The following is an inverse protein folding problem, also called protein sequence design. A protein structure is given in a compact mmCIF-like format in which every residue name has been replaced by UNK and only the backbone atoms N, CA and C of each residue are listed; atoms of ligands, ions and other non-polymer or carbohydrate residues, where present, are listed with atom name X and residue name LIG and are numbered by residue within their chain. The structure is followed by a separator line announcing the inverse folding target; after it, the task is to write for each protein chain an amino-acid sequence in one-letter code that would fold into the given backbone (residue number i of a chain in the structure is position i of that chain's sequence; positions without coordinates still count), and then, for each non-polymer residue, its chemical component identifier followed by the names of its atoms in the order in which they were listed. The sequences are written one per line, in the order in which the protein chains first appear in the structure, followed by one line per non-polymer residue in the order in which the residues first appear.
data_IF_345826784960
#
_entry.id   IF_345826784960
#
_cell.length_a   1.000
_cell.length_b   1.000
_cell.length_c   1.000
_cell.angle_alpha   90.00
_cell.angle_beta   90.00
_cell.angle_gamma   90.00
#
_symmetry.space_group_name_H-M   'P 1'
#
loop_
_entity.id
_entity.type
_entity.pdbx_description
1 polymer ?
#
# COMPACT_ATOMS: atom_id res chain seq x y z
N UNK A 1 -12.68 0.05 16.79
CA UNK A 1 -11.24 0.66 16.55
C UNK A 1 -10.53 1.01 17.82
N UNK A 2 -10.54 0.12 18.84
CA UNK A 2 -9.56 0.64 19.93
C UNK A 2 -8.04 0.03 20.27
N UNK A 3 -7.27 0.62 19.42
CA UNK A 3 -5.80 -0.07 20.05
C UNK A 3 -4.25 0.38 19.35
N UNK A 4 -4.25 1.82 18.70
CA UNK A 4 -3.07 2.20 18.13
C UNK A 4 -2.89 3.36 19.25
N UNK A 5 -2.28 4.06 20.54
CA UNK A 5 -2.34 5.07 21.33
C UNK A 5 -1.00 5.68 20.23
N UNK A 6 -0.07 5.44 20.51
CA UNK A 6 1.05 6.12 20.14
C UNK A 6 1.18 5.89 18.51
N UNK A 7 0.72 6.49 17.74
CA UNK A 7 0.25 5.76 16.29
C UNK A 7 1.00 6.98 15.22
N UNK A 8 1.16 7.02 14.26
CA UNK A 8 1.18 8.45 13.34
C UNK A 8 -0.36 9.07 12.79
N UNK A 9 -1.45 8.13 13.27
CA UNK A 9 -2.86 8.73 13.45
C UNK A 9 -3.45 8.14 14.50
N UNK A 10 -4.07 9.40 15.18
CA UNK A 10 -5.14 9.28 16.15
C UNK A 10 -6.03 8.32 15.98
N UNK A 11 -7.20 7.87 17.27
CA UNK A 11 -8.48 7.22 16.62
C UNK A 11 -9.40 7.79 15.93
N UNK A 12 -9.34 9.75 16.35
CA UNK A 12 -10.44 10.40 15.72
C UNK A 12 -9.98 10.80 14.16
N UNK A 13 -8.34 10.64 13.60
CA UNK A 13 -8.11 10.36 12.19
C UNK A 13 -8.74 9.12 11.79
N UNK A 14 -8.68 7.87 12.28
CA UNK A 14 -8.52 6.57 11.71
C UNK A 14 -10.45 6.81 11.40
N UNK A 15 -11.32 7.40 12.47
CA UNK A 15 -13.06 7.56 12.41
C UNK A 15 -13.08 8.60 11.54
N UNK A 16 -12.32 9.47 11.11
CA UNK A 16 -12.46 10.01 10.04
C UNK A 16 -12.46 10.39 8.95
N UNK A 17 -11.53 9.39 8.66
CA UNK A 17 -10.71 8.98 7.28
C UNK A 17 -11.97 7.91 6.83
N UNK A 18 -12.04 7.35 7.75
CA UNK A 18 -13.15 5.71 7.40
C UNK A 18 -14.45 6.44 7.56
N UNK A 19 -14.89 7.27 7.59
CA UNK A 19 -16.51 7.49 7.52
C UNK A 19 -17.10 7.47 8.90
N UNK A 20 -16.24 6.72 9.69
CA UNK A 20 -17.41 6.79 11.48
C UNK A 20 -17.29 7.69 11.64
N UNK A 21 -16.82 8.97 11.47
CA UNK A 21 -17.02 10.50 12.04
C UNK A 21 -16.85 11.15 10.88
N UNK A 22 -18.38 12.09 10.94
CA UNK A 22 -18.20 13.32 10.48
C UNK A 22 -18.32 14.35 11.10
N UNK A 23 -17.88 15.82 10.51
CA UNK A 23 -18.11 17.49 11.11
C UNK A 23 -19.37 17.83 10.41
N UNK A 24 -20.31 18.35 11.02
CA UNK A 24 -21.32 19.12 10.34
C UNK A 24 -21.56 20.44 11.48
N UNK A 25 -22.38 20.99 10.97
CA UNK A 25 -22.92 22.11 11.45
C UNK A 25 -21.66 23.68 11.00
N UNK A 26 -21.97 24.80 11.38
CA UNK A 26 -21.83 25.69 11.03
C UNK A 26 -20.10 26.02 11.10
N UNK A 27 -19.22 25.12 11.89
CA UNK A 27 -17.94 24.93 11.56
C UNK A 27 -17.25 24.17 11.39
N UNK A 28 -18.21 23.34 10.48
CA UNK A 28 -17.68 21.83 9.40
C UNK A 28 -16.43 22.05 9.14
N UNK A 29 -16.66 23.22 8.06
CA UNK A 29 -15.48 23.66 6.95
C UNK A 29 -14.03 23.54 7.62
N UNK A 30 -14.34 24.58 8.81
CA UNK A 30 -12.51 24.83 9.62
C UNK A 30 -12.09 23.65 10.11
N UNK A 31 -13.46 22.73 10.77
CA UNK A 31 -12.82 21.61 11.46
C UNK A 31 -12.04 20.20 10.38
N UNK A 32 -12.99 20.02 9.29
CA UNK A 32 -12.54 19.30 8.19
C UNK A 32 -10.54 19.94 8.19
N UNK A 33 -11.10 21.68 7.35
CA UNK A 33 -9.55 21.62 7.14
C UNK A 33 -8.22 21.35 8.04
N UNK A 34 -8.12 22.06 9.64
CA UNK A 34 -7.26 22.03 10.67
C UNK A 34 -7.02 20.37 10.79
N UNK A 35 -8.13 19.33 10.42
CA UNK A 35 -8.14 17.92 10.41
C UNK A 35 -7.11 17.45 9.38
N UNK A 36 -7.16 17.88 7.94
CA UNK A 36 -6.42 17.33 7.23
C UNK A 36 -4.96 18.08 7.05
N UNK A 37 -4.94 18.65 7.81
CA UNK A 37 -3.41 19.84 8.20
C UNK A 37 -2.70 18.71 9.32
N UNK A 38 -3.81 18.80 10.32
CA UNK A 38 -2.61 17.63 11.55
C UNK A 38 -2.90 16.71 10.86
N UNK A 39 -3.20 15.61 9.77
CA UNK A 39 -2.58 14.44 9.65
C UNK A 39 -1.55 14.40 8.79
N UNK A 40 -1.42 15.79 7.70
CA UNK A 40 -0.51 15.95 7.00
C UNK A 40 0.58 16.60 7.74
N UNK A 41 0.57 16.77 8.91
CA UNK A 41 2.02 17.01 9.61
C UNK A 41 2.23 16.00 10.43
N UNK A 42 1.59 15.09 10.52
CA UNK A 42 1.83 13.81 11.53
C UNK A 42 2.52 12.98 10.64
N UNK A 43 1.96 13.05 9.31
CA UNK A 43 2.66 11.76 8.66
C UNK A 43 4.00 12.33 8.44
N UNK A 44 4.22 13.66 7.20
CA UNK A 44 5.05 14.50 7.53
C UNK A 44 6.40 14.14 8.45
N UNK A 45 5.56 14.58 9.49
CA UNK A 45 7.00 14.07 10.76
C UNK A 45 7.36 12.44 11.01
N UNK A 46 6.33 11.89 11.11
CA UNK A 46 6.72 10.38 10.97
C UNK A 46 7.23 9.82 10.08
N UNK A 47 7.54 10.40 8.97
CA UNK A 47 8.60 9.48 7.91
C UNK A 47 9.59 10.41 7.67
N UNK A 48 9.94 11.62 8.67
CA UNK A 48 11.24 12.05 9.12
C UNK A 48 11.71 11.13 10.32
N UNK A 49 11.16 10.73 11.41
CA UNK A 49 11.69 9.64 11.97
C UNK A 49 12.21 8.59 11.91
N UNK A 50 11.93 7.88 10.70
CA UNK A 50 12.64 6.74 9.69
C UNK A 50 13.88 6.99 9.67
N UNK A 51 14.48 8.50 9.61
CA UNK A 51 15.72 8.41 9.37
C UNK A 51 16.30 7.96 11.15
N UNK A 52 15.48 8.93 11.80
CA UNK A 52 15.96 8.48 13.55
C UNK A 52 16.07 7.01 13.59
N UNK A 53 14.91 6.31 13.52
CA UNK A 53 14.78 4.71 13.40
C UNK A 53 16.14 4.06 13.00
N UNK A 54 16.54 4.29 11.48
CA UNK A 54 17.24 3.51 10.47
C UNK A 54 18.98 4.07 11.49
N UNK A 55 18.81 4.73 11.69
CA UNK A 55 20.10 5.03 12.28
C UNK A 55 20.77 5.19 13.37
N UNK A 56 19.83 4.64 14.02
CA UNK A 56 19.80 4.48 15.67
C UNK A 56 18.72 3.71 16.42
N UNK A 57 17.55 3.28 15.91
CA UNK A 57 17.86 1.88 16.31
C UNK A 57 18.20 0.31 16.61
N UNK A 58 18.23 0.12 18.17
CA UNK A 58 19.07 -1.00 18.39
C UNK A 58 18.72 -2.35 17.62
N UNK A 59 19.67 -3.36 16.76
CA UNK A 59 19.86 -4.36 16.12
C UNK A 59 18.46 -4.96 16.58
N UNK A 60 18.41 -5.79 17.85
CA UNK A 60 17.51 -6.27 18.71
C UNK A 60 16.05 -5.85 18.80
N UNK A 61 15.52 -4.75 18.52
CA UNK A 61 14.70 -3.95 18.52
C UNK A 61 14.39 -4.08 17.02
N UNK A 62 14.73 -3.85 15.74
CA UNK A 62 14.76 -3.84 14.68
C UNK A 62 14.06 -5.79 14.18
N UNK A 63 15.02 -6.38 14.97
CA UNK A 63 15.18 -7.73 14.90
C UNK A 63 13.05 -8.43 15.59
N UNK A 64 13.31 -7.87 16.28
CA UNK A 64 11.49 -8.26 17.20
C UNK A 64 10.24 -7.71 16.33
N UNK A 65 10.82 -6.59 15.74
CA UNK A 65 9.86 -5.99 14.66
C UNK A 65 9.52 -6.87 13.11
N UNK A 66 10.58 -7.19 12.67
CA UNK A 66 10.79 -7.67 11.62
C UNK A 66 11.54 -8.98 10.84
N UNK A 67 12.04 -10.26 12.46
CA UNK A 67 12.64 -11.00 12.19
C UNK A 67 14.05 -10.99 12.21
N UNK A 68 14.60 -11.91 11.71
CA UNK A 68 15.88 -11.97 11.29
C UNK A 68 16.55 -11.53 10.26
N UNK A 69 17.33 -10.69 9.62
CA UNK A 69 17.57 -10.57 8.25
C UNK A 69 18.17 -11.77 7.77
N UNK A 70 18.22 -11.60 6.53
CA UNK A 70 19.34 -12.89 5.71
C UNK A 70 19.05 -14.18 5.90
N UNK A 71 17.41 -14.29 6.23
CA UNK A 71 16.28 -15.53 6.71
C UNK A 71 16.15 -16.17 5.60
N UNK A 72 15.84 -17.35 5.52
CA UNK A 72 14.33 -17.44 4.01
C UNK A 72 13.39 -17.37 4.98
N UNK A 73 12.70 -16.00 5.09
CA UNK A 73 11.53 -15.73 5.30
C UNK A 73 11.04 -14.84 4.92
N UNK A 74 9.62 -15.86 4.42
CA UNK A 74 8.83 -15.27 2.90
C UNK A 74 7.26 -14.05 3.43
N UNK A 75 7.61 -13.82 4.77
CA UNK A 75 6.80 -12.63 5.24
C UNK A 75 7.89 -11.93 6.28
N UNK A 76 7.17 -10.77 6.66
CA UNK A 76 7.77 -9.46 7.26
C UNK A 76 7.73 -10.44 9.17
N UNK A 77 6.58 -10.73 9.27
CA UNK A 77 6.55 -11.56 11.30
C UNK A 77 5.61 -12.44 10.51
N UNK A 78 5.07 -13.51 11.74
CA UNK A 78 3.56 -14.13 11.69
C UNK A 78 2.71 -13.25 11.54
N UNK A 79 2.91 -12.10 12.38
CA UNK A 79 1.22 -11.31 12.17
C UNK A 79 1.51 -10.83 10.63
N UNK A 80 0.37 -11.21 9.65
CA UNK A 80 0.03 -11.08 8.79
C UNK A 80 -0.23 -9.51 8.70
N UNK A 81 -1.22 -8.64 9.74
CA UNK A 81 -1.58 -7.38 10.21
C UNK A 81 0.06 -6.21 9.62
N UNK A 82 0.67 -6.55 10.57
CA UNK A 82 1.82 -6.27 10.05
C UNK A 82 2.60 -5.94 8.81
N UNK A 83 2.77 -7.29 8.45
CA UNK A 83 3.42 -7.51 6.85
C UNK A 83 2.20 -6.96 6.26
N UNK A 84 0.74 -6.81 5.69
CA UNK A 84 -0.07 -5.69 5.42
C UNK A 84 -0.04 -4.44 5.47
N UNK A 85 0.03 -3.94 6.40
CA UNK A 85 0.38 -2.67 7.11
C UNK A 85 1.91 -2.39 6.26
N UNK A 86 3.27 -2.63 6.14
CA UNK A 86 4.01 -2.50 5.53
C UNK A 86 4.35 -2.29 3.93
N UNK A 87 3.28 -3.01 3.52
CA UNK A 87 3.06 -3.50 1.96
C UNK A 87 1.95 -1.89 1.81
N UNK A 88 1.41 -1.38 2.14
CA UNK A 88 -0.13 -0.42 2.48
C UNK A 88 1.17 1.04 2.53
N UNK A 89 1.97 0.84 3.41
CA UNK A 89 2.62 1.82 3.79
C UNK A 89 4.02 2.01 2.56
N UNK A 90 4.75 0.89 1.96
CA UNK A 90 5.68 1.08 0.63
C UNK A 90 4.34 1.57 -0.93
N UNK A 91 3.37 0.92 -0.57
CA UNK A 91 2.12 1.23 -1.69
C UNK A 91 2.35 2.53 -1.62
N UNK A 92 1.76 3.16 -0.51
CA UNK A 92 1.29 4.47 -0.42
C UNK A 92 1.71 5.49 -0.81
N UNK A 93 3.59 5.08 -0.18
CA UNK A 93 4.60 6.35 -0.75
C UNK A 93 5.08 5.97 -2.40
N UNK A 94 5.35 5.16 -2.80
CA UNK A 94 5.08 5.19 -4.47
C UNK A 94 4.11 5.30 -5.03
N UNK A 95 2.90 4.77 -4.92
CA UNK A 95 2.15 5.58 -5.58
C UNK A 95 1.75 7.30 -5.63
N UNK A 96 1.74 7.74 -3.88
CA UNK A 96 2.65 9.20 -3.74
C UNK A 96 3.68 10.10 -4.46
N UNK A 97 4.38 9.04 -5.52
CA UNK A 97 5.81 9.22 -5.70
C UNK A 97 5.63 9.05 -7.17
N UNK A 98 4.56 8.46 -7.90
CA UNK A 98 4.54 8.48 -9.26
C UNK A 98 4.98 7.25 -10.02
N UNK A 99 4.79 6.31 -9.35
CA UNK A 99 5.19 5.02 -9.51
C UNK A 99 4.10 4.37 -11.11
N UNK A 100 3.16 5.50 -10.91
CA UNK A 100 2.17 5.47 -11.99
C UNK A 100 3.03 5.37 -13.53
N UNK A 101 3.63 6.32 -13.66
CA UNK A 101 4.10 6.86 -14.92
C UNK A 101 5.27 5.23 -15.47
N UNK A 102 6.15 4.88 -14.57
CA UNK A 102 6.89 3.86 -14.42
C UNK A 102 5.92 2.39 -15.30
N UNK A 103 4.58 2.42 -14.47
CA UNK A 103 3.63 1.46 -15.23
C UNK A 103 3.35 1.65 -16.33
N UNK A 104 3.02 3.17 -17.26
CA UNK A 104 2.51 3.60 -17.83
C UNK A 104 3.12 3.25 -19.66
N UNK A 105 4.40 2.94 -19.22
CA UNK A 105 5.56 3.07 -20.27
C UNK A 105 6.12 4.45 -20.63
N UNK A 106 5.94 5.33 -19.73
CA UNK A 106 6.09 6.94 -20.38
C UNK A 106 7.95 6.70 -20.25
N UNK A 107 8.52 6.85 -21.39
CA UNK A 107 9.56 6.56 -21.53
C UNK A 107 11.02 7.86 -21.07
N UNK A 108 10.04 8.94 -20.79
CA UNK A 108 10.73 10.48 -20.82
C UNK A 108 11.00 10.91 -19.61
N UNK A 109 10.82 10.34 -18.36
CA UNK A 109 11.45 10.32 -17.18
C UNK A 109 11.21 9.27 -16.15
N UNK A 110 12.53 8.75 -15.66
CA UNK A 110 12.42 7.79 -14.27
C UNK A 110 11.46 8.93 -13.42
N UNK A 111 10.36 8.02 -12.80
CA UNK A 111 9.69 9.05 -11.78
C UNK A 111 10.42 8.73 -10.59
N UNK A 112 9.92 9.63 -9.71
CA UNK A 112 10.26 10.04 -8.27
C UNK A 112 10.27 8.97 -7.97
N UNK A 113 9.38 7.52 -7.33
CA UNK A 113 9.44 6.54 -7.11
C UNK A 113 10.48 5.98 -7.19
N UNK A 114 10.69 5.87 -8.44
CA UNK A 114 12.13 4.71 -8.70
C UNK A 114 13.15 4.89 -7.77
N UNK A 115 13.29 6.40 -8.12
CA UNK A 115 15.31 7.00 -7.95
C UNK A 115 14.65 6.90 -6.17
N UNK A 116 13.79 7.08 -5.43
CA UNK A 116 13.63 6.96 -4.00
C UNK A 116 14.16 5.52 -3.71
N UNK A 117 13.40 4.35 -4.52
CA UNK A 117 13.98 3.29 -4.26
C UNK A 117 15.27 2.88 -4.67
N UNK A 118 15.76 3.41 -4.93
CA UNK A 118 17.06 3.28 -6.29
C UNK A 118 18.05 3.70 -4.57
N UNK A 119 17.60 4.52 -4.21
CA UNK A 119 18.52 5.40 -3.04
C UNK A 119 18.22 4.77 -1.60
N UNK A 120 17.14 4.12 -1.26
CA UNK A 120 16.86 3.27 -0.46
C UNK A 120 18.07 2.10 -0.15
N UNK A 121 17.95 1.29 -1.91
CA UNK A 121 18.50 0.35 -1.55
C UNK A 121 20.22 0.79 -1.25
N UNK A 122 20.36 1.51 -1.86
CA UNK A 122 22.25 2.39 -1.52
C UNK A 122 22.51 2.45 0.29
N UNK A 123 20.81 3.17 0.31
CA UNK A 123 21.29 3.53 1.87
C UNK A 123 21.15 1.91 3.02
N UNK A 124 20.62 0.90 2.31
CA UNK A 124 20.35 -0.18 2.93
C UNK A 124 21.79 -0.57 3.24
N UNK A 125 22.31 -0.87 1.60
CA UNK A 125 23.76 -1.86 1.62
C UNK A 125 24.57 -0.80 2.38
N UNK A 126 24.95 0.41 2.40
CA UNK A 126 25.54 1.02 2.95
C UNK A 126 25.84 0.74 4.29
N UNK A 127 24.62 0.74 4.96
CA UNK A 127 24.70 0.11 6.61
C UNK A 127 25.30 -1.23 6.86
N UNK A 128 24.98 -2.34 5.55
CA UNK A 128 25.21 -3.62 5.99
C UNK A 128 27.02 -3.79 5.21
N UNK A 129 27.46 -2.28 5.09
CA UNK A 129 29.27 -2.83 4.41
C UNK A 129 28.88 -3.10 3.01
N UNK A 130 27.95 -3.33 2.52
CA UNK A 130 27.80 -3.75 0.75
C UNK A 130 27.94 -2.34 0.02
N UNK A 131 28.84 -2.39 -0.99
CA UNK A 131 28.65 -1.05 -2.04
C UNK A 131 27.72 -1.92 -3.19
N UNK A 132 25.97 -1.38 -3.10
CA UNK A 132 25.21 -1.42 -4.32
C UNK A 132 25.55 -0.95 -5.37
N UNK A 133 25.95 -2.23 -6.83
CA UNK A 133 26.68 -1.44 -7.91
C UNK A 133 25.30 -1.01 -8.81
N UNK A 134 24.15 -2.12 -8.94
CA UNK A 134 23.08 -1.54 -10.33
C UNK A 134 21.41 -1.59 -8.92
N UNK A 135 20.79 -1.28 -9.46
CA UNK A 135 19.81 -1.74 -9.00
C UNK A 135 18.77 -1.55 -9.94
N UNK A 136 17.97 -2.45 -11.10
CA UNK A 136 17.03 -2.82 -11.59
C UNK A 136 15.67 -3.28 -11.33
N UNK A 137 15.29 -2.04 -11.57
CA UNK A 137 13.34 -2.48 -11.33
C UNK A 137 12.73 -2.72 -13.08
N UNK A 138 12.53 -3.74 -12.50
CA UNK A 138 11.52 -4.22 -14.09
C UNK A 138 9.73 -4.18 -13.55
N UNK A 139 8.93 -3.25 -14.31
CA UNK A 139 7.99 -3.46 -13.98
C UNK A 139 6.50 -3.64 -15.01
N UNK A 140 6.65 -4.48 -15.97
CA UNK A 140 5.56 -5.46 -16.46
C UNK A 140 3.87 -4.83 -16.79
N UNK A 141 3.38 -4.02 -16.76
CA UNK A 141 2.43 -3.71 -16.10
C UNK A 141 1.03 -3.16 -17.44
N UNK A 142 0.08 -3.78 -17.39
CA UNK A 142 -0.88 -3.72 -18.00
C UNK A 142 -2.10 -2.80 -17.78
N UNK A 143 -2.37 -1.95 -18.64
CA UNK A 143 -3.76 -0.85 -17.91
C UNK A 143 -4.61 -1.39 -17.72
N UNK A 144 -5.37 -1.74 -16.68
CA UNK A 144 -6.50 -2.49 -16.41
C UNK A 144 -7.75 -1.59 -16.55
N UNK A 145 -8.20 -0.74 -17.46
CA UNK A 145 -9.52 -0.10 -17.40
C UNK A 145 -10.54 -0.73 -17.31
N UNK A 146 -11.38 -0.75 -16.65
CA UNK A 146 -12.88 -1.03 -16.07
C UNK A 146 -13.17 -1.53 -17.06
N UNK A 147 -13.86 -1.03 -17.89
CA UNK A 147 -14.31 -0.62 -19.18
C UNK A 147 -13.62 -2.02 -20.16
N UNK A 148 -12.41 -2.29 -20.16
CA UNK A 148 -12.12 -3.30 -21.09
C UNK A 148 -12.63 -4.56 -20.60
N UNK A 149 -12.41 -4.74 -19.56
CA UNK A 149 -12.71 -6.36 -18.56
C UNK A 149 -13.84 -6.49 -18.63
N UNK A 150 -15.22 -5.20 -18.73
CA UNK A 150 -16.41 -5.63 -18.97
C UNK A 150 -16.72 -5.48 -20.20
N UNK A 151 -16.39 -5.41 -21.43
CA UNK A 151 -16.22 -5.52 -22.66
C UNK A 151 -15.45 -6.73 -23.08
N UNK A 152 -14.63 -7.51 -22.32
CA UNK A 152 -14.06 -8.80 -22.79
C UNK A 152 -15.25 -10.07 -21.73
N UNK A 153 -15.55 -9.77 -20.66
CA UNK A 153 -16.73 -10.43 -20.11
C UNK A 153 -18.05 -10.63 -20.80
N UNK A 154 -18.19 -9.03 -21.23
CA UNK A 154 -19.47 -9.76 -22.45
C UNK A 154 -19.52 -10.22 -23.88
N UNK A 155 -17.84 -10.20 -24.19
CA UNK A 155 -17.29 -10.53 -25.75
C UNK A 155 -17.45 -11.97 -25.05
N UNK A 156 -17.42 -12.69 -24.06
CA UNK A 156 -17.05 -14.14 -23.69
C UNK A 156 -15.87 -14.53 -23.42
N UNK A 157 -14.56 -13.86 -23.48
CA UNK A 157 -13.29 -13.74 -23.29
C UNK A 157 -13.47 -13.86 -22.14
N UNK A 158 -12.23 -15.34 -21.76
CA UNK A 158 -11.65 -15.29 -20.30
C UNK A 158 -10.79 -14.34 -19.89
N UNK A 159 -11.08 -14.39 -18.27
CA UNK A 159 -10.39 -12.77 -17.48
C UNK A 159 -9.59 -13.80 -17.10
N UNK A 160 -8.21 -13.24 -16.24
CA UNK A 160 -7.41 -14.08 -15.62
C UNK A 160 -7.83 -13.81 -13.72
N UNK A 161 -7.04 -14.69 -13.11
CA UNK A 161 -7.34 -14.24 -11.64
C UNK A 161 -7.61 -12.78 -11.27
N UNK A 162 -6.65 -12.57 -11.50
CA UNK A 162 -6.08 -10.91 -11.22
C UNK A 162 -7.09 -10.18 -11.82
N UNK A 163 -7.73 -10.18 -12.86
CA UNK A 163 -8.77 -9.52 -13.54
C UNK A 163 -9.93 -9.45 -12.70
N UNK A 164 -9.95 -10.94 -12.69
CA UNK A 164 -11.45 -10.90 -11.64
C UNK A 164 -11.48 -10.58 -10.43
N UNK A 165 -9.89 -10.51 -9.54
CA UNK A 165 -10.23 -10.13 -8.49
C UNK A 165 -10.73 -8.06 -9.07
N UNK A 166 -10.06 -7.58 -9.84
CA UNK A 166 -10.04 -6.21 -10.15
C UNK A 166 -11.94 -5.83 -9.89
N UNK A 167 -12.41 -6.90 -10.65
CA UNK A 167 -14.07 -6.45 -10.72
C UNK A 167 -14.83 -6.84 -9.70
N UNK A 168 -14.40 -7.81 -8.71
CA UNK A 168 -14.82 -8.37 -7.58
C UNK A 168 -14.38 -7.22 -6.26
N UNK A 169 -13.54 -6.36 -6.50
CA UNK A 169 -13.17 -5.31 -5.73
C UNK A 169 -13.81 -4.16 -6.15
N UNK A 170 -14.54 -4.19 -6.87
CA UNK A 170 -15.45 -3.00 -7.78
C UNK A 170 -16.67 -2.99 -6.90
N UNK A 171 -17.95 -1.76 -6.40
CA UNK A 171 -18.88 -1.99 -6.39
C UNK A 171 -20.05 -2.42 -6.87
N UNK A 172 -19.50 -2.87 -8.32
CA UNK A 172 -21.24 -3.34 -8.93
C UNK A 172 -20.79 -4.49 -9.73
N UNK A 173 -20.17 -5.60 -8.61
CA UNK A 173 -19.75 -7.20 -8.53
C UNK A 173 -20.53 -7.31 -7.13
N UNK A 174 -22.19 -8.32 -7.50
CA UNK A 174 -22.49 -8.56 -6.33
C UNK A 174 -21.76 -9.93 -6.12
N UNK A 175 -21.10 -9.72 -5.19
CA UNK A 175 -20.12 -10.72 -4.42
C UNK A 175 -20.77 -11.83 -3.77
N UNK A 176 -21.86 -11.77 -3.58
CA UNK A 176 -23.13 -12.68 -3.02
C UNK A 176 -23.98 -13.20 -3.90
N UNK A 177 -23.58 -13.21 -4.95
CA UNK A 177 -24.55 -13.65 -6.63
C UNK A 177 -23.03 -14.70 -6.96
N UNK A 178 -21.92 -14.24 -6.98
CA UNK A 178 -20.40 -14.85 -7.46
C UNK A 178 -20.21 -15.77 -6.38
N UNK A 179 -20.75 -15.49 -4.81
CA UNK A 179 -20.07 -16.76 -4.41
C UNK A 179 -21.39 -18.28 -4.35
N UNK A 180 -22.38 -17.31 -4.41
CA UNK A 180 -23.56 -18.61 -4.85
C UNK A 180 -23.35 -19.90 -6.23
N UNK A 181 -22.45 -18.72 -7.05
CA UNK A 181 -22.17 -19.36 -8.55
C UNK A 181 -21.23 -20.54 -7.74
N UNK A 182 -20.11 -20.12 -7.50
CA UNK A 182 -19.20 -20.99 -6.85
C UNK A 182 -19.48 -21.90 -5.96
N UNK A 183 -20.06 -21.96 -5.09
CA UNK A 183 -20.81 -23.07 -4.69
C UNK A 183 -21.75 -23.98 -5.36
N UNK A 184 -22.11 -23.14 -6.29
CA UNK A 184 -23.33 -24.33 -7.27
C UNK A 184 -21.56 -25.21 -8.39
N UNK A 185 -20.72 -24.28 -8.55
CA UNK A 185 -19.60 -24.68 -9.37
C UNK A 185 -18.72 -26.20 -8.34
N UNK A 186 -18.98 -25.71 -7.36
CA UNK A 186 -17.35 -26.43 -5.97
C UNK A 186 -18.46 -27.47 -5.03
N UNK A 187 -19.71 -27.59 -5.14
CA UNK A 187 -20.54 -27.94 -4.06
C UNK A 187 -21.71 -28.91 -4.16
N UNK A 188 -22.25 -28.87 -5.59
CA UNK A 188 -23.73 -29.68 -5.93
C UNK A 188 -22.75 -30.70 -6.99
N UNK A 189 -22.80 -31.57 -6.70
CA UNK A 189 -22.75 -32.87 -7.52
C UNK A 189 -24.27 -33.10 -7.97
#
# INVERSE_FOLDING_TARGET
MTGRKNAMLTTEDRRWLTGEKRYDGEHATQQRYQRRRDIRERVYNSLLDFSVLFEHLEDDEREKLFGTPGTEQTAVTDDDRLSDGVCDALAFLLYSTGIDAAMAGDDGATPLAERLLVDAFHRAGREDGYLVQDVTLEVDAVGLPRDSLLDDLAAGNELSPQELRVLLESEDVDTRAVQEHIRGQLLDE
#
